data_IF_402686576526
#
_entry.id   IF_402686576526
#
_cell.length_a   1.000
_cell.length_b   1.000
_cell.length_c   1.000
_cell.angle_alpha   90.00
_cell.angle_beta   90.00
_cell.angle_gamma   90.00
#
_symmetry.space_group_name_H-M   'P 1'
#
loop_
_entity.id
_entity.type
_entity.pdbx_description
1 polymer ?
#
# COMPACT_ATOMS: atom_id res chain seq x y z
N UNK A 1 -17.66 8.63 13.52
CA UNK A 1 -16.11 8.74 13.01
C UNK A 1 -15.01 9.35 13.54
N UNK A 2 -15.34 10.84 13.85
CA UNK A 2 -14.38 12.05 14.44
C UNK A 2 -13.41 11.28 15.83
N UNK A 3 -14.24 10.77 16.66
CA UNK A 3 -13.52 9.94 18.04
C UNK A 3 -12.56 8.99 17.62
N UNK A 4 -13.30 8.35 16.89
CA UNK A 4 -12.03 7.20 16.49
C UNK A 4 -10.58 7.57 15.82
N UNK A 5 -10.75 8.42 15.06
CA UNK A 5 -9.61 9.40 14.81
C UNK A 5 -9.47 9.74 15.54
N UNK A 6 -9.97 10.64 16.21
CA UNK A 6 -8.72 11.20 17.38
C UNK A 6 -7.97 9.83 18.45
N UNK A 7 -8.71 9.30 18.51
CA UNK A 7 -7.98 8.15 19.63
C UNK A 7 -6.90 7.33 18.58
N UNK A 8 -7.17 7.53 17.69
CA UNK A 8 -5.96 7.28 16.77
C UNK A 8 -4.68 7.90 16.50
N UNK A 9 -5.17 8.98 16.27
CA UNK A 9 -3.83 10.01 16.59
C UNK A 9 -3.16 10.46 17.30
N UNK A 10 -3.73 9.80 18.40
CA UNK A 10 -3.03 9.81 20.43
C UNK A 10 -2.43 8.80 20.55
N UNK A 11 -2.65 7.53 19.92
CA UNK A 11 -2.53 6.23 20.26
C UNK A 11 -1.26 5.81 19.30
N UNK A 12 -1.02 6.55 17.99
CA UNK A 12 -0.04 6.09 16.99
C UNK A 12 0.64 7.05 16.60
N UNK A 13 2.02 6.85 17.23
CA UNK A 13 3.36 7.88 17.30
C UNK A 13 3.68 8.20 15.70
N UNK A 14 2.90 7.82 14.72
CA UNK A 14 3.76 7.65 13.09
C UNK A 14 2.08 7.61 12.41
N UNK A 15 0.64 8.20 12.69
CA UNK A 15 -0.47 8.28 11.72
C UNK A 15 -0.09 8.78 10.38
N UNK A 16 -0.45 8.66 9.26
CA UNK A 16 -0.43 9.16 8.16
C UNK A 16 -1.44 9.22 7.46
N UNK A 17 -2.38 10.48 7.84
CA UNK A 17 -3.93 10.71 7.32
C UNK A 17 -3.54 10.66 6.10
N UNK A 18 -5.05 10.04 5.19
CA UNK A 18 -5.26 9.90 3.36
C UNK A 18 -6.78 10.93 3.71
N UNK A 19 -6.34 11.63 2.60
CA UNK A 19 -7.83 12.99 2.44
C UNK A 19 -8.79 12.20 2.45
N UNK A 20 -9.78 12.86 2.76
CA UNK A 20 -10.98 12.26 2.87
C UNK A 20 -11.78 12.51 1.17
N UNK A 21 -10.99 13.52 0.38
CA UNK A 21 -11.39 13.49 -0.98
C UNK A 21 -11.05 12.65 -1.74
N UNK A 22 -10.32 11.89 -1.29
CA UNK A 22 -9.25 10.93 -1.94
C UNK A 22 -10.29 9.69 -2.27
N UNK A 23 -10.36 9.55 -3.62
CA UNK A 23 -11.22 7.98 -3.80
C UNK A 23 -10.45 6.68 -3.24
N UNK A 24 -11.00 5.83 -2.91
CA UNK A 24 -10.88 4.91 -2.44
C UNK A 24 -11.70 3.67 -2.57
N UNK A 25 -13.17 3.29 -2.26
CA UNK A 25 -14.09 2.15 -2.07
C UNK A 25 -13.57 2.07 -3.74
N UNK A 26 -14.07 2.69 -4.57
CA UNK A 26 -14.53 2.70 -6.09
C UNK A 26 -13.39 2.42 -7.31
N UNK A 27 -12.01 1.99 -6.52
CA UNK A 27 -10.09 2.70 -7.08
C UNK A 27 -10.16 0.93 -7.07
N UNK A 28 -9.88 0.10 -8.26
CA UNK A 28 -9.36 -1.04 -8.64
C UNK A 28 -7.71 -0.68 -7.79
N UNK A 29 -7.18 -1.85 -6.70
CA UNK A 29 -6.17 -1.56 -6.40
C UNK A 29 -5.19 -1.77 -7.19
N UNK A 30 -5.20 -2.43 -7.96
CA UNK A 30 -4.41 -3.68 -9.04
C UNK A 30 -4.06 -2.36 -9.98
N UNK A 31 -4.86 -2.24 -11.26
CA UNK A 31 -4.85 -1.14 -11.80
C UNK A 31 -5.48 0.53 -12.31
N UNK A 32 -5.78 0.96 -11.00
CA UNK A 32 -6.27 2.01 -10.82
C UNK A 32 -7.38 2.53 -11.29
N UNK A 33 -8.12 1.47 -12.29
CA UNK A 33 -9.29 1.94 -12.83
C UNK A 33 -10.92 2.04 -11.67
N UNK A 34 -11.68 2.87 -12.22
CA UNK A 34 -12.42 3.49 -11.16
C UNK A 34 -13.80 2.21 -11.96
N UNK A 35 -14.74 1.98 -10.44
CA UNK A 35 -15.77 1.28 -11.12
C UNK A 35 -16.85 2.03 -9.74
N UNK A 36 -17.61 2.03 -10.19
CA UNK A 36 -19.21 2.62 -9.99
C UNK A 36 -19.67 1.26 -8.98
N UNK A 37 -19.57 1.88 -7.39
CA UNK A 37 -19.99 0.44 -6.30
C UNK A 37 -20.76 1.10 -6.00
N UNK A 38 -22.02 1.06 -5.45
CA UNK A 38 -23.08 0.97 -4.44
C UNK A 38 -22.83 -0.11 -3.28
N UNK A 39 -23.36 0.45 -1.99
CA UNK A 39 -22.97 0.33 -0.88
C UNK A 39 -23.45 -1.71 -0.99
N UNK A 40 -24.69 -1.99 -1.60
CA UNK A 40 -24.86 -3.32 -1.90
C UNK A 40 -23.69 -3.92 -2.44
N UNK A 41 -22.84 -3.48 -3.21
CA UNK A 41 -21.90 -4.00 -4.01
C UNK A 41 -20.57 -4.42 -3.31
N UNK A 42 -20.49 -5.95 -2.89
CA UNK A 42 -19.73 -6.02 -1.81
C UNK A 42 -18.39 -6.28 -2.11
N UNK A 43 -17.82 -6.76 -3.20
CA UNK A 43 -17.20 -7.43 -3.90
C UNK A 43 -16.41 -6.33 -5.65
N UNK A 44 -15.84 -6.01 -5.35
CA UNK A 44 -15.22 -5.10 -6.15
C UNK A 44 -14.37 -6.56 -7.38
N UNK A 45 -15.05 -6.70 -8.69
CA UNK A 45 -14.69 -7.53 -9.99
C UNK A 45 -14.19 -6.69 -11.19
N UNK A 46 -12.89 -6.67 -11.08
CA UNK A 46 -12.10 -5.78 -12.37
C UNK A 46 -11.72 -6.65 -13.59
N UNK A 47 -12.03 -5.96 -14.48
CA UNK A 47 -11.61 -6.42 -15.90
C UNK A 47 -10.17 -6.83 -16.30
N UNK A 48 -8.86 -6.55 -15.23
CA UNK A 48 -7.85 -6.54 -14.59
C UNK A 48 -7.59 -8.03 -14.07
N UNK A 49 -8.73 -8.49 -13.63
CA UNK A 49 -8.07 -10.30 -13.03
C UNK A 49 -8.40 -9.83 -11.82
N UNK A 50 -8.56 -8.26 -11.29
CA UNK A 50 -8.31 -8.16 -9.04
C UNK A 50 -9.68 -8.75 -9.20
N UNK A 51 -9.93 -9.50 -7.86
CA UNK A 51 -11.40 -9.66 -7.57
C UNK A 51 -11.11 -9.86 -6.17
N UNK A 52 -11.90 -8.79 -4.70
CA UNK A 52 -11.88 -9.26 -3.64
C UNK A 52 -13.06 -8.18 -2.88
N UNK A 53 -13.31 -8.15 -1.75
CA UNK A 53 -14.17 -7.65 -0.89
C UNK A 53 -13.72 -6.13 -0.89
N UNK A 54 -14.97 -5.35 -0.87
CA UNK A 54 -14.48 -3.54 -1.30
C UNK A 54 -14.30 -3.10 -0.25
N UNK A 55 -14.73 -3.36 1.01
CA UNK A 55 -14.02 -2.59 1.88
C UNK A 55 -12.60 -2.97 2.12
N UNK A 56 -12.11 -4.08 2.20
CA UNK A 56 -10.76 -4.50 2.29
C UNK A 56 -10.08 -3.96 0.76
N UNK A 57 -10.23 -4.19 -0.83
CA UNK A 57 -9.99 -3.14 -1.71
C UNK A 57 -9.63 -1.54 -1.10
N UNK A 58 -10.61 -1.18 -0.48
CA UNK A 58 -10.59 0.45 -0.16
C UNK A 58 -8.97 0.45 0.41
N UNK A 59 -8.92 -0.69 1.77
CA UNK A 59 -7.86 -0.48 2.71
C UNK A 59 -7.12 -0.65 1.89
N UNK A 60 -6.33 -1.20 1.17
CA UNK A 60 -4.80 -1.37 0.42
C UNK A 60 -4.96 -0.25 -0.25
N UNK A 61 -5.96 0.07 -1.19
CA UNK A 61 -5.92 1.10 -1.63
C UNK A 61 -5.52 2.40 -1.04
N UNK A 62 -6.26 2.99 0.40
CA UNK A 62 -5.34 4.06 1.33
C UNK A 62 -4.03 3.43 1.92
N UNK A 63 -3.72 2.53 2.10
CA UNK A 63 -2.34 2.36 2.47
C UNK A 63 -1.20 2.60 1.30
N UNK A 64 -1.61 2.07 -0.30
CA UNK A 64 -0.90 2.58 -1.29
C UNK A 64 -0.66 4.04 -1.32
N UNK A 65 -1.92 5.10 -1.11
CA UNK A 65 -1.94 6.19 -1.39
C UNK A 65 -1.14 7.08 -0.12
N UNK A 66 -1.40 6.65 1.53
CA UNK A 66 -0.64 6.93 2.22
C UNK A 66 0.64 6.82 2.28
N UNK A 67 1.55 5.55 1.87
CA UNK A 67 2.67 5.33 1.47
C UNK A 67 3.18 6.20 0.43
N UNK A 68 2.31 6.85 -0.64
CA UNK A 68 2.85 7.49 -1.90
C UNK A 68 2.88 6.67 -3.21
N UNK A 69 2.66 5.18 -2.87
CA UNK A 69 2.99 4.31 -4.01
C UNK A 69 2.11 4.35 -5.31
N UNK A 70 2.96 4.08 -6.28
CA UNK A 70 2.34 3.95 -7.41
C UNK A 70 1.87 2.62 -7.94
N UNK A 71 -0.01 2.61 -8.53
CA UNK A 71 0.20 1.39 -8.80
C UNK A 71 1.20 0.32 -9.71
N UNK A 72 2.26 0.56 -10.31
CA UNK A 72 3.29 -0.30 -10.66
C UNK A 72 4.73 -0.21 -10.05
N UNK A 73 4.40 0.42 -9.09
CA UNK A 73 5.45 0.16 -8.27
C UNK A 73 5.96 -0.80 -7.31
N UNK A 74 7.18 -1.54 -7.82
CA UNK A 74 7.78 -2.13 -6.90
C UNK A 74 8.02 -1.25 -6.23
N UNK A 75 7.95 -1.59 -4.90
CA UNK A 75 8.92 -0.76 -4.11
C UNK A 75 10.32 -0.82 -4.19
N UNK A 76 11.05 -0.22 -5.11
CA UNK A 76 12.64 0.19 -5.21
C UNK A 76 13.07 1.00 -3.72
N UNK A 77 13.91 -0.12 -3.25
CA UNK A 77 14.68 -0.41 -1.72
C UNK A 77 15.56 0.78 -1.86
N UNK A 78 16.11 1.50 -2.86
CA UNK A 78 16.67 2.78 -3.63
C UNK A 78 16.58 3.82 -3.00
N UNK A 79 15.72 4.40 -1.55
CA UNK A 79 15.69 5.11 -0.85
C UNK A 79 16.86 5.63 0.24
N UNK A 80 17.79 6.42 -0.52
CA UNK A 80 18.79 6.55 -0.18
C UNK A 80 19.36 6.73 1.43
N UNK A 81 18.46 7.19 2.24
CA UNK A 81 18.42 7.18 3.65
C UNK A 81 17.97 6.07 4.30
N UNK A 82 17.76 4.86 3.73
CA UNK A 82 17.57 3.61 4.03
C UNK A 82 18.46 2.43 4.51
N UNK A 83 18.90 1.89 5.61
CA UNK A 83 19.99 1.23 5.92
C UNK A 83 19.36 -0.76 5.10
N UNK A 84 20.75 -0.96 5.14
CA UNK A 84 20.28 -2.83 4.77
C UNK A 84 19.33 -3.19 5.59
N UNK A 85 19.56 -3.17 6.91
CA UNK A 85 18.16 -4.00 8.21
C UNK A 85 16.79 -3.27 7.57
N UNK A 86 16.44 -2.01 7.37
CA UNK A 86 15.77 -1.63 7.46
C UNK A 86 15.15 -1.33 5.79
N UNK A 87 15.62 -1.91 4.88
CA UNK A 87 15.87 -2.23 3.35
C UNK A 87 15.07 -3.39 3.64
N UNK A 88 15.74 -5.01 3.94
CA UNK A 88 15.57 -6.19 4.77
C UNK A 88 13.82 -6.19 5.41
N UNK A 89 13.66 -5.11 6.45
CA UNK A 89 12.95 -5.54 7.34
C UNK A 89 11.62 -4.87 6.36
N UNK A 90 11.56 -3.98 5.96
CA UNK A 90 10.12 -3.44 4.85
C UNK A 90 10.45 -4.38 3.78
N UNK A 91 11.37 -5.24 2.99
CA UNK A 91 11.08 -6.30 2.78
C UNK A 91 10.37 -7.84 3.24
N UNK A 92 10.72 -7.97 4.81
CA UNK A 92 9.78 -8.93 5.18
C UNK A 92 8.50 -8.35 5.78
N UNK A 93 8.16 -7.40 5.91
CA UNK A 93 6.94 -6.96 6.37
C UNK A 93 6.17 -6.35 5.14
N UNK A 94 6.32 -6.31 3.72
CA UNK A 94 5.77 -5.77 2.73
C UNK A 94 5.62 -7.48 1.84
N UNK A 95 6.71 -7.31 2.15
CA UNK A 95 6.77 -9.15 0.91
C UNK A 95 6.08 -10.02 1.65
N UNK A 96 5.45 -10.46 2.98
CA UNK A 96 4.60 -10.75 3.53
C UNK A 96 2.98 -10.48 2.83
N UNK A 97 2.70 -9.59 2.78
CA UNK A 97 1.64 -8.94 2.11
C UNK A 97 1.75 -9.10 0.26
N UNK A 98 0.86 -9.84 -0.44
CA UNK A 98 0.47 -10.78 -1.63
C UNK A 98 0.32 -9.62 -2.60
N UNK A 99 -0.13 -8.36 -2.40
CA UNK A 99 -0.22 -6.95 -3.06
C UNK A 99 0.48 -6.19 -2.69
N UNK A 100 1.93 -6.49 -2.30
CA UNK A 100 2.92 -5.58 -2.26
C UNK A 100 4.17 -6.66 -3.27
N UNK A 101 4.73 -5.93 -4.25
CA UNK A 101 5.86 -6.60 -4.93
C UNK A 101 7.02 -5.55 -3.77
N UNK A 102 7.73 -5.86 -3.46
CA UNK A 102 9.35 -5.43 -2.83
C UNK A 102 10.37 -6.42 -3.99
N UNK A 103 11.55 -5.78 -4.20
CA UNK A 103 12.38 -6.57 -4.62
C UNK A 103 13.48 -5.57 -3.87
N UNK A 104 14.30 -6.55 -3.32
CA UNK A 104 16.00 -6.53 -2.32
C UNK A 104 16.86 -6.42 -3.74
N UNK A 105 17.89 -5.51 -4.53
CA UNK A 105 19.03 -6.14 -4.97
C UNK A 105 20.06 -5.83 -3.16
N UNK A 106 20.38 -7.21 -3.25
CA UNK A 106 21.75 -7.48 -2.76
C UNK A 106 23.00 -6.92 -3.33
N UNK A 107 23.14 -5.87 -3.02
CA UNK A 107 24.52 -5.19 -3.45
C UNK A 107 26.11 -5.88 -2.97
N UNK A 108 26.20 -7.20 -3.84
CA UNK A 108 27.05 -7.80 -3.43
C UNK A 108 28.69 -6.76 -3.84
N UNK A 109 29.00 -6.70 -2.39
CA UNK A 109 30.42 -5.78 -2.50
C UNK A 109 31.33 -6.48 -3.18
N UNK A 110 31.87 -5.23 -4.46
CA UNK A 110 33.00 -5.95 -5.21
C UNK A 110 33.85 -6.66 -4.35
N UNK A 111 34.27 -7.70 -5.37
CA UNK A 111 35.61 -8.74 -4.47
C UNK A 111 36.74 -7.83 -4.19
N UNK A 112 37.87 -7.94 -3.11
CA UNK A 112 38.58 -7.24 -2.62
C UNK A 112 39.26 -7.86 -3.58
N UNK A 113 40.77 -6.76 -4.06
CA UNK A 113 41.25 -7.08 -5.56
C UNK A 113 42.49 -7.55 -5.05
#
# INVERSE_FOLDING_TARGET
>A
IGGLKSRLRTSLETSIPVERTETTTGECFACGKRHHLSLADRVIECECGWKCDRDVNAAIVILRKGLNLSPDLVVGLDWSELKPLERETAARILGSNPYIRVSHLGEGGSPPL
#
